data_IF_107274248173
#
_entry.id   IF_107274248173
#
_cell.length_a   1.000
_cell.length_b   1.000
_cell.length_c   1.000
_cell.angle_alpha   90.00
_cell.angle_beta   90.00
_cell.angle_gamma   90.00
#
_symmetry.space_group_name_H-M   'P 1'
#
loop_
_entity.id
_entity.type
_entity.pdbx_description
1 polymer ?
#
# COMPACT_ATOMS: atom_id res chain seq x y z
N UNK A 1 13.68 -58.85 13.20
CA UNK A 1 13.41 -58.75 12.37
C UNK A 1 11.40 -58.18 13.11
N UNK A 2 11.44 -57.02 13.08
CA UNK A 2 9.92 -56.29 13.80
C UNK A 2 9.59 -55.48 12.66
N UNK A 3 8.43 -55.43 12.35
CA UNK A 3 7.38 -54.66 11.25
C UNK A 3 7.56 -53.49 11.28
N UNK A 4 7.93 -53.05 10.07
CA UNK A 4 7.94 -50.89 9.93
C UNK A 4 7.01 -50.66 8.61
N UNK A 5 5.46 -51.10 9.89
CA UNK A 5 4.41 -50.63 9.21
C UNK A 5 4.36 -48.78 8.79
N UNK A 6 4.58 -48.53 7.43
CA UNK A 6 4.53 -47.20 6.95
C UNK A 6 2.74 -46.99 6.72
N UNK A 7 2.70 -45.68 7.80
CA UNK A 7 1.24 -45.15 7.34
C UNK A 7 1.32 -44.20 6.45
N UNK A 8 0.61 -44.38 5.22
CA UNK A 8 0.61 -43.77 4.07
C UNK A 8 -0.36 -43.52 3.71
N UNK A 9 -0.73 -42.30 4.93
CA UNK A 9 -2.20 -41.27 4.47
C UNK A 9 -2.20 -40.30 3.95
N UNK A 10 -2.40 -39.62 2.77
CA UNK A 10 -1.75 -39.03 1.77
C UNK A 10 -2.67 -37.71 2.09
N UNK A 11 -1.82 -36.46 2.70
CA UNK A 11 -2.05 -35.24 3.69
C UNK A 11 -2.47 -34.29 2.15
N UNK A 12 -3.61 -34.36 2.31
CA UNK A 12 -4.42 -33.28 1.21
C UNK A 12 -4.98 -31.91 1.83
N UNK A 13 -3.87 -31.43 2.12
CA UNK A 13 -4.04 -29.91 2.29
C UNK A 13 -3.54 -29.30 1.55
N UNK A 14 -3.45 -28.85 -0.02
CA UNK A 14 -2.72 -28.02 -0.26
C UNK A 14 -3.11 -26.71 0.29
N UNK A 15 -2.87 -26.05 0.63
CA UNK A 15 -2.42 -24.67 1.12
C UNK A 15 -2.46 -24.29 -0.29
N UNK A 16 -3.21 -23.58 -0.50
CA UNK A 16 -3.74 -22.31 -1.54
C UNK A 16 -3.89 -21.08 -0.87
N UNK A 17 -3.14 -20.72 0.37
CA UNK A 17 -3.27 -19.35 0.98
C UNK A 17 -2.09 -18.08 0.23
N UNK A 18 -1.25 -18.67 -0.19
CA UNK A 18 -0.46 -18.27 -1.77
C UNK A 18 -0.64 -17.80 -3.32
N UNK A 19 -1.96 -18.41 -3.07
CA UNK A 19 -2.15 -18.44 -5.04
C UNK A 19 -2.41 -16.71 -4.82
N UNK A 20 -1.65 -16.12 -6.21
CA UNK A 20 -2.09 -14.70 -6.65
C UNK A 20 -3.12 -14.53 -6.92
N UNK A 21 -4.48 -13.35 -6.37
CA UNK A 21 -5.71 -13.39 -6.57
C UNK A 21 -5.41 -13.08 -8.26
N UNK A 22 -6.47 -13.82 -9.63
CA UNK A 22 -6.42 -13.39 -10.74
C UNK A 22 -7.13 -12.04 -10.34
N UNK A 23 -6.87 -10.79 -11.48
CA UNK A 23 -6.92 -9.16 -11.23
C UNK A 23 -8.04 -9.44 -12.03
N UNK A 24 -8.68 -10.17 -12.89
CA UNK A 24 -10.05 -10.29 -13.72
C UNK A 24 -11.29 -11.06 -13.00
N UNK A 25 -11.03 -11.75 -11.86
CA UNK A 25 -11.90 -12.64 -11.08
C UNK A 25 -11.83 -11.81 -9.64
N UNK A 26 -13.20 -11.18 -9.39
CA UNK A 26 -13.19 -10.86 -8.41
C UNK A 26 -14.03 -11.74 -7.45
N UNK A 27 -13.04 -11.44 -6.04
CA UNK A 27 -13.35 -12.48 -5.29
C UNK A 27 -14.48 -12.50 -4.39
N UNK A 28 -14.80 -13.95 -3.92
CA UNK A 28 -15.88 -14.10 -3.21
C UNK A 28 -16.48 -13.32 -1.91
N UNK A 29 -17.18 -12.42 -2.41
CA UNK A 29 -17.45 -11.11 -1.26
C UNK A 29 -18.34 -11.90 -0.04
N UNK A 30 -19.52 -12.82 0.11
CA UNK A 30 -19.99 -13.31 0.81
C UNK A 30 -18.82 -14.31 1.95
N UNK A 31 -18.17 -14.80 1.52
CA UNK A 31 -17.65 -15.92 3.24
C UNK A 31 -16.07 -15.16 3.15
N UNK A 32 -15.48 -13.68 3.19
CA UNK A 32 -14.26 -12.90 3.74
C UNK A 32 -14.72 -12.94 4.70
N UNK A 33 -13.53 -13.26 5.72
CA UNK A 33 -13.93 -13.28 7.03
C UNK A 33 -13.44 -11.50 7.22
N UNK A 34 -14.36 -11.27 8.69
CA UNK A 34 -14.21 -9.94 9.04
C UNK A 34 -12.93 -9.84 9.44
N UNK A 35 -11.87 -8.78 9.03
CA UNK A 35 -10.48 -8.59 9.50
C UNK A 35 -10.46 -8.14 10.86
N UNK A 36 -11.52 -7.14 11.13
CA UNK A 36 -11.91 -6.80 12.36
C UNK A 36 -11.99 -7.70 13.36
N UNK A 37 -12.28 -9.07 13.39
CA UNK A 37 -12.58 -10.11 14.27
C UNK A 37 -12.10 -11.02 13.70
N UNK A 38 -10.57 -11.44 13.20
CA UNK A 38 -9.56 -12.37 12.84
C UNK A 38 -8.82 -12.47 13.95
N UNK A 39 -8.95 -14.02 14.66
CA UNK A 39 -8.00 -14.43 15.60
C UNK A 39 -6.90 -13.52 15.35
N UNK A 40 -6.09 -12.70 16.18
CA UNK A 40 -4.73 -12.40 16.18
C UNK A 40 -3.91 -12.76 17.53
N UNK A 41 -4.49 -13.69 18.37
CA UNK A 41 -3.24 -14.40 19.35
C UNK A 41 -2.24 -14.85 19.25
N UNK A 42 -1.97 -15.07 17.68
CA UNK A 42 -0.82 -15.99 17.61
C UNK A 42 0.08 -14.66 16.93
N UNK A 43 -0.19 -14.12 16.84
CA UNK A 43 0.03 -12.51 15.93
C UNK A 43 1.44 -12.48 17.28
N UNK A 44 3.14 -12.32 17.18
CA UNK A 44 3.83 -11.73 18.22
C UNK A 44 3.96 -10.09 18.01
N UNK A 45 3.54 -9.83 18.89
CA UNK A 45 3.63 -8.34 19.27
C UNK A 45 4.44 -7.63 19.18
N UNK A 46 5.84 -8.59 20.03
CA UNK A 46 7.20 -8.13 20.38
C UNK A 46 7.69 -7.63 19.01
N UNK A 47 7.75 -8.59 18.25
CA UNK A 47 8.04 -8.23 16.37
C UNK A 47 7.94 -6.73 15.72
N UNK A 48 8.97 -6.07 15.49
CA UNK A 48 8.94 -4.83 14.44
C UNK A 48 7.36 -5.17 13.60
N UNK A 49 6.35 -4.14 13.23
CA UNK A 49 5.69 -4.72 12.15
C UNK A 49 5.88 -4.58 11.10
N UNK A 50 5.48 -5.09 10.05
CA UNK A 50 5.31 -4.68 8.44
C UNK A 50 4.25 -3.81 8.35
N UNK A 51 4.85 -2.52 7.71
CA UNK A 51 3.99 -1.60 7.47
C UNK A 51 3.80 -0.99 6.17
N UNK A 52 2.25 -1.28 5.61
CA UNK A 52 1.96 -0.67 4.45
C UNK A 52 1.74 0.45 4.21
N UNK A 53 1.84 1.63 3.60
CA UNK A 53 1.55 2.83 3.10
C UNK A 53 0.67 3.46 2.03
N UNK A 54 -0.07 4.11 2.32
CA UNK A 54 -1.03 4.67 1.01
C UNK A 54 -0.40 5.29 0.49
N UNK A 55 0.71 5.76 -0.61
CA UNK A 55 1.79 6.75 -0.84
C UNK A 55 0.79 8.13 -1.56
N UNK A 56 -0.42 7.88 -1.94
CA UNK A 56 -1.53 8.89 -2.27
C UNK A 56 -2.19 8.96 -1.43
N UNK A 57 -2.74 8.62 -0.88
CA UNK A 57 -3.20 9.06 0.49
C UNK A 57 -2.37 10.78 1.03
N UNK A 58 -0.92 10.26 1.37
CA UNK A 58 -0.43 11.22 2.24
C UNK A 58 0.62 12.35 1.12
N UNK A 59 0.57 12.08 -0.03
CA UNK A 59 0.95 13.07 -1.10
C UNK A 59 -0.17 14.27 -1.35
N UNK A 60 -1.30 13.71 -1.49
CA UNK A 60 -2.73 14.63 -1.71
C UNK A 60 -2.79 15.53 -0.29
N UNK A 61 -2.46 14.50 1.16
CA UNK A 61 -3.02 15.06 1.87
C UNK A 61 -2.00 16.23 2.53
N UNK A 62 -0.92 15.82 2.36
CA UNK A 62 0.25 16.79 2.72
C UNK A 62 0.45 18.30 1.81
N UNK A 63 -0.03 18.01 0.45
CA UNK A 63 -0.62 18.61 -1.18
C UNK A 63 -0.88 20.23 -0.10
N UNK A 64 -2.32 19.44 0.35
CA UNK A 64 -3.21 20.98 0.80
C UNK A 64 -3.18 20.88 2.55
N UNK A 65 -2.82 20.50 3.09
CA UNK A 65 -2.16 20.98 4.58
C UNK A 65 -1.00 21.59 4.39
N UNK A 66 0.35 21.92 3.64
CA UNK A 66 0.94 22.47 3.67
C UNK A 66 0.88 23.40 2.94
N UNK A 67 1.73 25.24 3.56
CA UNK A 67 1.83 25.96 2.47
C UNK A 67 2.75 25.81 1.25
N UNK A 68 2.04 26.24 -0.04
CA UNK A 68 2.44 26.17 -1.77
C UNK A 68 3.59 27.36 -1.39
N UNK A 69 3.75 28.07 -0.37
CA UNK A 69 5.20 29.20 -0.75
C UNK A 69 5.98 28.46 -0.77
N UNK A 70 6.03 27.42 -0.07
CA UNK A 70 7.31 26.46 -0.24
C UNK A 70 7.75 25.78 -1.78
N UNK A 71 9.17 26.36 -1.85
CA UNK A 71 9.55 25.96 -3.54
C UNK A 71 10.75 26.39 -2.91
N UNK A 72 11.64 25.43 -4.22
CA UNK A 72 12.88 25.12 -4.43
C UNK A 72 13.65 26.73 -5.03
N UNK A 73 14.95 27.26 -5.17
CA UNK A 73 15.57 28.14 -6.35
C UNK A 73 14.95 28.32 -7.75
N UNK A 74 14.57 27.15 -8.01
CA UNK A 74 13.89 27.11 -9.73
C UNK A 74 12.43 27.24 -9.80
N UNK A 75 11.87 27.60 -8.39
CA UNK A 75 10.40 27.92 -8.28
C UNK A 75 9.15 26.60 -8.52
N UNK A 76 9.98 25.38 -8.32
CA UNK A 76 9.36 23.97 -7.98
C UNK A 76 8.84 23.65 -6.51
N UNK A 77 7.55 23.93 -6.61
CA UNK A 77 6.63 23.56 -5.66
C UNK A 77 7.10 22.20 -4.61
N UNK A 78 7.25 22.87 -3.75
CA UNK A 78 8.00 20.99 -2.72
C UNK A 78 7.20 20.86 -1.47
N UNK A 79 6.13 21.28 -1.34
CA UNK A 79 5.07 21.27 -0.19
C UNK A 79 4.47 19.54 0.41
N UNK A 80 4.30 19.11 -0.94
CA UNK A 80 4.05 17.64 -1.37
C UNK A 80 5.16 16.58 -0.62
N UNK A 81 6.07 16.95 -1.33
CA UNK A 81 7.84 16.10 -1.40
C UNK A 81 8.00 16.37 -0.31
N UNK A 82 7.97 17.53 0.68
CA UNK A 82 8.38 17.75 2.10
C UNK A 82 7.77 16.92 2.92
N UNK A 83 6.43 17.60 3.13
CA UNK A 83 5.36 16.79 3.99
C UNK A 83 5.12 15.24 3.75
N UNK A 84 5.62 14.32 2.83
CA UNK A 84 5.23 13.21 2.41
C UNK A 84 6.39 12.36 3.43
N UNK A 85 7.81 13.41 3.14
CA UNK A 85 9.14 12.58 3.39
C UNK A 85 8.94 12.53 5.29
N UNK A 86 8.58 13.45 5.89
CA UNK A 86 8.35 13.51 7.01
C UNK A 86 7.33 12.83 7.63
N UNK A 87 5.93 12.53 7.00
CA UNK A 87 5.30 11.57 7.56
C UNK A 87 6.04 9.98 7.37
N UNK A 88 6.59 9.95 6.23
CA UNK A 88 7.60 8.57 6.31
C UNK A 88 8.56 8.30 7.72
N UNK A 89 8.95 9.52 7.80
CA UNK A 89 10.40 9.30 8.52
C UNK A 89 9.91 9.18 9.76
N UNK A 90 8.41 9.87 10.42
CA UNK A 90 7.81 9.84 11.45
C UNK A 90 7.20 7.94 11.44
N UNK A 91 6.85 7.45 10.97
CA UNK A 91 6.54 6.27 11.19
C UNK A 91 7.62 5.36 10.92
N UNK A 92 8.71 5.19 10.09
CA UNK A 92 9.85 4.54 10.45
C UNK A 92 10.34 4.62 11.73
N UNK A 93 10.31 5.82 12.19
CA UNK A 93 11.11 6.71 13.70
C UNK A 93 9.89 6.41 14.71
N UNK A 94 8.70 6.13 14.60
CA UNK A 94 8.47 5.38 15.40
C UNK A 94 7.94 3.93 16.34
N UNK A 95 7.77 3.45 14.80
CA UNK A 95 7.74 1.79 14.67
C UNK A 95 8.77 0.90 14.54
N UNK A 96 10.43 1.93 14.13
CA UNK A 96 11.40 1.17 13.67
C UNK A 96 11.22 -0.33 13.02
N UNK A 97 10.17 -0.04 11.79
CA UNK A 97 10.30 -1.42 11.11
C UNK A 97 11.01 -1.95 10.82
N UNK A 98 11.22 -3.53 10.44
CA UNK A 98 11.87 -4.27 9.71
C UNK A 98 11.66 -4.07 7.86
N UNK A 99 10.42 -3.86 7.80
CA UNK A 99 9.90 -3.92 6.10
C UNK A 99 8.90 -3.14 6.05
N UNK A 100 8.65 -1.95 5.00
CA UNK A 100 8.03 -1.30 4.98
C UNK A 100 7.57 -0.88 3.04
N UNK A 101 6.59 -0.90 2.93
CA UNK A 101 6.05 -1.04 1.70
C UNK A 101 5.05 0.46 1.28
N UNK A 102 4.98 0.93 0.25
CA UNK A 102 4.77 2.36 -0.16
C UNK A 102 3.76 1.85 -1.41
N UNK A 103 2.56 1.95 -1.07
CA UNK A 103 1.75 1.85 -2.85
C UNK A 103 1.28 3.29 -2.82
N UNK A 104 1.52 3.05 -4.26
CA UNK A 104 1.15 4.93 -5.28
C UNK A 104 -0.05 4.01 -6.07
N UNK A 105 -1.02 4.81 -6.48
CA UNK A 105 -2.34 4.86 -7.15
C UNK A 105 -1.27 5.10 -8.87
N UNK A 106 -1.99 3.95 -9.79
CA UNK A 106 -1.37 4.03 -11.10
C UNK A 106 -2.56 5.12 -12.13
N UNK A 107 -2.35 5.62 -12.76
CA UNK A 107 -3.54 6.57 -13.37
C UNK A 107 -4.33 5.37 -14.75
N UNK A 108 -3.49 4.55 -14.45
CA UNK A 108 -3.74 3.30 -15.78
C UNK A 108 -5.46 2.80 -15.50
N UNK A 109 -5.94 2.90 -16.59
CA UNK A 109 -7.19 2.20 -16.54
C UNK A 109 -7.05 0.82 -16.10
N UNK A 110 -7.69 0.55 -14.96
CA UNK A 110 -8.25 -1.29 -14.44
C UNK A 110 -9.23 -1.44 -14.98
N UNK A 111 -9.74 -2.71 -14.91
CA UNK A 111 -10.98 -3.09 -14.90
C UNK A 111 -12.85 -2.43 -14.10
N UNK A 112 -11.96 -1.36 -12.95
CA UNK A 112 -12.70 -0.93 -12.42
C UNK A 112 -13.41 0.23 -13.18
N UNK A 113 -12.60 0.83 -14.37
CA UNK A 113 -12.89 1.57 -14.81
C UNK A 113 -14.21 1.39 -15.91
N UNK A 114 -14.41 0.00 -16.35
CA UNK A 114 -15.40 0.06 -17.09
C UNK A 114 -17.06 0.14 -16.53
N UNK A 115 -17.08 -0.34 -14.74
CA UNK A 115 -17.85 -0.34 -14.12
C UNK A 115 -18.03 0.52 -13.52
N UNK A 116 -17.88 1.96 -13.65
CA UNK A 116 -17.77 3.47 -12.81
C UNK A 116 -17.46 4.63 -13.73
N UNK A 117 -17.80 4.77 -14.78
CA UNK A 117 -17.83 5.65 -15.50
C UNK A 117 -18.68 7.16 -14.92
N UNK A 118 -19.87 6.88 -14.14
CA UNK A 118 -20.44 7.91 -13.42
C UNK A 118 -19.26 8.66 -12.19
N UNK A 119 -18.43 7.49 -11.51
CA UNK A 119 -17.83 7.76 -10.36
C UNK A 119 -16.70 8.31 -10.21
N UNK A 120 -16.25 8.56 -11.46
CA UNK A 120 -14.98 9.33 -11.83
C UNK A 120 -15.44 10.38 -12.63
N UNK A 121 -16.26 10.58 -13.78
CA UNK A 121 -16.65 11.34 -14.25
C UNK A 121 -16.66 13.31 -13.56
N UNK A 122 -16.43 13.47 -12.16
CA UNK A 122 -16.80 14.69 -11.26
C UNK A 122 -15.04 14.91 -10.59
N UNK A 123 -13.63 13.41 -10.68
CA UNK A 123 -13.00 13.79 -10.23
C UNK A 123 -12.36 14.94 -10.72
N UNK A 124 -12.08 15.94 -9.99
CA UNK A 124 -11.21 17.10 -10.47
C UNK A 124 -9.45 16.74 -11.14
N UNK A 125 -9.11 17.70 -12.19
CA UNK A 125 -8.29 17.33 -12.77
C UNK A 125 -7.19 17.77 -11.55
N UNK A 126 -6.35 16.65 -11.53
CA UNK A 126 -5.22 16.89 -10.50
C UNK A 126 -4.16 18.04 -11.06
N UNK A 127 -4.27 19.09 -9.71
CA UNK A 127 -3.47 19.97 -9.49
C UNK A 127 -2.05 19.67 -10.31
N UNK A 128 -1.74 21.04 -11.73
CA UNK A 128 -0.27 20.66 -11.98
C UNK A 128 1.14 20.85 -11.09
N UNK A 129 0.51 21.50 -10.24
CA UNK A 129 1.92 22.00 -9.40
C UNK A 129 1.86 20.57 -8.55
N UNK A 130 0.88 19.94 -8.20
CA UNK A 130 1.20 18.32 -7.32
C UNK A 130 1.41 17.32 -8.42
N UNK A 131 1.31 17.28 -9.61
CA UNK A 131 1.73 16.19 -10.51
C UNK A 131 3.33 16.48 -11.10
N UNK A 132 3.53 18.20 -10.66
CA UNK A 132 5.44 17.80 -11.00
C UNK A 132 6.25 17.49 -10.06
N UNK A 133 5.47 17.62 -8.47
CA UNK A 133 5.84 17.04 -7.57
C UNK A 133 5.69 15.36 -7.27
N UNK A 134 4.79 14.62 -8.09
CA UNK A 134 4.97 13.18 -8.16
C UNK A 134 6.11 12.52 -8.69
N UNK A 135 7.31 12.53 -9.43
CA UNK A 135 7.97 11.77 -9.78
C UNK A 135 9.15 12.02 -8.85
N UNK A 136 9.09 12.97 -7.77
CA UNK A 136 10.46 13.19 -7.27
C UNK A 136 9.88 12.83 -5.86
N UNK A 137 8.33 12.66 -5.60
CA UNK A 137 8.13 11.77 -4.55
C UNK A 137 8.63 10.08 -4.28
N UNK A 138 8.41 9.64 -5.93
CA UNK A 138 8.76 8.77 -6.48
C UNK A 138 10.05 8.02 -6.14
N UNK A 139 11.23 9.01 -6.82
CA UNK A 139 12.55 8.83 -6.20
C UNK A 139 12.86 8.58 -4.99
N UNK A 140 12.29 10.03 -4.04
CA UNK A 140 12.75 10.17 -2.61
C UNK A 140 11.65 8.54 -1.91
N UNK A 141 10.97 8.02 -2.16
CA UNK A 141 10.84 6.69 -1.92
C UNK A 141 11.77 5.87 -2.07
N UNK A 142 12.03 5.69 -3.63
CA UNK A 142 13.26 4.96 -3.30
C UNK A 142 14.71 4.80 -2.82
N UNK A 143 14.90 6.14 -2.39
CA UNK A 143 16.00 6.31 -2.15
C UNK A 143 15.80 6.05 -0.45
N UNK A 144 14.90 5.88 0.09
CA UNK A 144 14.69 5.67 1.19
C UNK A 144 14.89 4.18 1.74
N UNK A 145 14.74 3.20 0.64
CA UNK A 145 15.46 1.80 0.79
C UNK A 145 13.64 1.12 0.18
#
# INVERSE_FOLDING_TARGET
MTDNTLDTTPDTTTDTSHAALDPNVMPNFEHMPNVATMDTSHIDKERPPFILVDGSYYLFRTYHALPKTMMNSQGLTTNAIRGTLNALLKVMRRYNPTHMAVCFDTKSPTFRHAMSEEYKANRPKMDPELAEQIPYIHRLVRALG
#
